data_IF_649171021659
#
_entry.id   IF_649171021659
#
_cell.length_a   1.000
_cell.length_b   1.000
_cell.length_c   1.000
_cell.angle_alpha   90.00
_cell.angle_beta   90.00
_cell.angle_gamma   90.00
#
_symmetry.space_group_name_H-M   'P 1'
#
loop_
_entity.id
_entity.type
_entity.pdbx_description
1 polymer ?
#
# COMPACT_ATOMS: atom_id res chain seq x y z
N UNK A 1 2.44 22.38 2.43
CA UNK A 1 3.03 22.07 1.14
C UNK A 1 2.70 20.24 1.61
N UNK A 2 3.24 19.18 1.95
CA UNK A 2 2.71 17.81 2.31
C UNK A 2 0.59 17.66 2.24
N UNK A 3 0.18 18.77 2.94
CA UNK A 3 -1.01 18.77 3.40
C UNK A 3 -1.85 18.76 1.84
N UNK A 4 -1.20 19.92 1.09
CA UNK A 4 -2.00 20.65 -0.46
C UNK A 4 -1.93 19.18 -1.23
N UNK A 5 -0.57 18.75 -1.46
CA UNK A 5 -0.18 17.69 -2.22
C UNK A 5 -1.03 15.87 -1.74
N UNK A 6 -1.09 15.94 -1.15
CA UNK A 6 -1.65 14.55 -0.29
C UNK A 6 -3.64 15.15 -0.55
N UNK A 7 -4.18 16.20 -0.42
CA UNK A 7 -5.57 16.27 -0.43
C UNK A 7 -5.92 16.51 -1.67
N UNK A 8 -4.62 16.72 -2.51
CA UNK A 8 -5.15 16.77 -4.58
C UNK A 8 -4.77 15.12 -5.10
N UNK A 9 -3.51 14.32 -4.18
CA UNK A 9 -3.67 12.99 -4.89
C UNK A 9 -4.98 12.48 -4.18
N UNK A 10 -5.63 12.16 -2.75
CA UNK A 10 -6.54 11.94 -2.12
C UNK A 10 -7.97 12.26 -3.09
N UNK A 11 -8.26 13.86 -3.35
CA UNK A 11 -9.45 14.12 -4.48
C UNK A 11 -9.09 13.60 -5.49
N UNK A 12 -7.99 13.85 -6.22
CA UNK A 12 -7.96 12.51 -7.70
C UNK A 12 -8.19 11.09 -7.78
N UNK A 13 -7.47 10.19 -6.56
CA UNK A 13 -8.12 8.69 -6.48
C UNK A 13 -9.77 9.02 -5.75
N UNK A 14 -10.31 9.64 -5.19
CA UNK A 14 -11.77 9.88 -5.30
C UNK A 14 -12.43 9.75 -6.72
N UNK A 15 -12.21 10.67 -7.36
CA UNK A 15 -12.23 11.05 -8.43
C UNK A 15 -12.73 9.33 -9.63
N UNK A 16 -11.09 8.64 -9.52
CA UNK A 16 -11.22 7.52 -10.29
C UNK A 16 -11.74 6.60 -9.60
N UNK A 17 -11.87 6.08 -8.17
CA UNK A 17 -12.57 5.58 -7.50
C UNK A 17 -14.50 5.44 -7.49
N UNK A 18 -14.50 6.54 -7.89
CA UNK A 18 -16.11 6.99 -7.79
C UNK A 18 -16.25 6.26 -9.49
N UNK A 19 -15.63 6.00 -9.91
CA UNK A 19 -15.91 5.72 -11.72
C UNK A 19 -15.38 4.49 -11.52
N UNK A 20 -14.81 3.19 -10.21
CA UNK A 20 -14.49 2.13 -10.56
C UNK A 20 -12.98 1.72 -11.01
N UNK A 21 -12.45 2.99 -11.06
CA UNK A 21 -10.99 3.03 -11.99
C UNK A 21 -10.25 2.75 -10.59
N UNK A 22 -9.16 1.69 -10.49
CA UNK A 22 -8.02 1.81 -9.93
C UNK A 22 -6.92 2.13 -10.52
N UNK A 23 -5.87 3.10 -10.41
CA UNK A 23 -4.91 3.47 -10.47
C UNK A 23 -3.26 2.63 -11.02
N UNK A 24 -3.42 2.03 -9.67
CA UNK A 24 -2.02 0.62 -9.95
C UNK A 24 -0.90 0.96 -9.80
N UNK A 25 -0.50 1.38 -10.19
CA UNK A 25 1.09 1.97 -10.06
C UNK A 25 1.22 3.57 -9.78
N UNK A 26 0.50 3.58 -8.43
CA UNK A 26 0.96 5.44 -7.84
C UNK A 26 2.01 4.82 -7.65
N UNK A 27 3.32 5.98 -7.87
CA UNK A 27 4.54 6.53 -7.65
C UNK A 27 4.49 7.66 -7.68
N UNK A 28 6.00 8.07 -6.79
CA UNK A 28 6.09 9.91 -7.24
C UNK A 28 6.21 10.99 -8.87
N UNK A 29 6.88 9.56 -9.60
CA UNK A 29 6.94 9.82 -11.23
C UNK A 29 5.80 10.02 -11.97
N UNK A 30 4.56 9.27 -11.04
CA UNK A 30 3.41 9.40 -12.06
C UNK A 30 2.51 10.22 -11.53
N UNK A 31 3.07 11.65 -10.60
CA UNK A 31 2.25 12.56 -10.07
C UNK A 31 2.92 13.91 -10.55
N UNK A 32 2.06 14.53 -11.57
CA UNK A 32 2.63 15.92 -12.34
C UNK A 32 2.22 16.88 -11.70
N UNK A 33 3.51 18.23 -11.32
CA UNK A 33 3.57 19.09 -10.51
C UNK A 33 3.31 20.05 -11.03
N UNK A 34 2.59 21.22 -11.74
CA UNK A 34 2.43 22.45 -12.49
C UNK A 34 3.13 23.81 -11.69
N UNK A 35 3.40 24.62 -12.25
CA UNK A 35 4.67 26.22 -11.19
C UNK A 35 3.25 26.46 -10.80
N UNK A 36 1.93 26.21 -10.54
CA UNK A 36 0.99 26.56 -9.98
C UNK A 36 0.53 26.02 -8.14
N UNK A 37 1.84 24.86 -7.99
CA UNK A 37 1.42 23.50 -7.14
C UNK A 37 0.37 23.19 -7.25
N UNK A 38 -0.24 22.97 -8.68
CA UNK A 38 -1.61 21.42 -8.85
C UNK A 38 -0.72 20.23 -8.97
N UNK A 39 -1.63 19.03 -8.48
CA UNK A 39 -1.18 18.28 -8.93
C UNK A 39 -2.14 17.45 -9.66
N UNK A 40 -1.71 16.23 -10.77
CA UNK A 40 -2.35 15.52 -11.33
C UNK A 40 -1.57 14.22 -11.69
N UNK A 41 -2.89 13.06 -11.58
CA UNK A 41 -2.55 11.65 -11.71
C UNK A 41 -2.10 11.71 -13.20
N UNK A 42 -1.28 11.07 -13.50
CA UNK A 42 -0.75 10.50 -14.87
C UNK A 42 -0.34 8.80 -14.92
N UNK A 43 0.14 8.20 -15.70
CA UNK A 43 0.70 7.09 -16.31
C UNK A 43 -0.76 5.80 -16.02
N UNK A 44 -2.03 6.53 -16.42
CA UNK A 44 -2.70 5.12 -16.03
C UNK A 44 -2.83 3.68 -17.09
N UNK A 45 -1.19 3.47 -17.50
CA UNK A 45 -1.06 2.33 -18.47
C UNK A 45 -1.32 1.34 -17.95
N UNK A 46 -1.17 1.27 -16.43
CA UNK A 46 -1.89 -0.22 -15.55
C UNK A 46 -3.49 -0.04 -15.13
N UNK A 47 -3.96 1.02 -15.47
CA UNK A 47 -4.77 1.44 -14.84
C UNK A 47 -6.45 0.46 -15.06
N UNK A 48 -7.26 0.14 -14.66
CA UNK A 48 -8.44 -0.66 -15.46
C UNK A 48 -9.41 -0.41 -14.01
N UNK A 49 -11.22 -0.43 -14.85
CA UNK A 49 -11.95 -0.80 -14.29
C UNK A 49 -11.86 -2.46 -13.38
N UNK A 50 -12.92 -2.12 -12.72
CA UNK A 50 -13.44 -3.10 -11.86
C UNK A 50 -13.61 -4.81 -12.44
N UNK A 51 -13.17 -5.56 -12.04
CA UNK A 51 -13.76 -6.79 -11.94
C UNK A 51 -13.49 -7.72 -13.85
N UNK A 52 -12.38 -7.25 -14.12
CA UNK A 52 -11.80 -7.87 -15.18
C UNK A 52 -10.27 -8.64 -14.84
N UNK A 53 -10.60 -9.97 -15.05
CA UNK A 53 -9.53 -10.56 -14.39
C UNK A 53 -7.87 -10.24 -14.97
N UNK A 54 -7.14 -10.69 -14.50
CA UNK A 54 -5.36 -9.98 -14.91
C UNK A 54 -4.51 -11.46 -15.41
N UNK A 55 -3.64 -11.54 -16.51
CA UNK A 55 -2.78 -11.95 -17.15
C UNK A 55 -1.39 -11.48 -16.28
N UNK A 56 -0.77 -12.27 -15.74
CA UNK A 56 0.29 -11.66 -14.57
C UNK A 56 1.53 -10.82 -15.82
N UNK A 57 1.49 -9.82 -15.58
CA UNK A 57 2.89 -9.18 -16.17
C UNK A 57 4.37 -9.67 -15.41
N UNK A 58 5.19 -9.08 -16.43
CA UNK A 58 6.65 -9.99 -15.50
C UNK A 58 6.94 -8.72 -14.58
N UNK A 59 7.51 -9.60 -12.98
CA UNK A 59 7.89 -8.74 -11.81
C UNK A 59 9.19 -7.78 -11.85
N UNK A 60 9.95 -7.77 -12.60
CA UNK A 60 11.10 -7.13 -13.06
C UNK A 60 10.98 -5.53 -13.16
N UNK A 61 10.18 -5.12 -13.74
CA UNK A 61 10.15 -3.90 -13.90
C UNK A 61 9.32 -2.67 -13.38
N UNK A 62 8.22 -3.52 -12.76
CA UNK A 62 7.46 -2.60 -11.55
C UNK A 62 8.19 -2.37 -10.04
N UNK A 63 8.31 -0.73 -9.88
CA UNK A 63 8.58 -0.88 -8.66
C UNK A 63 7.71 -1.22 -7.12
N UNK A 64 8.60 -2.03 -6.75
CA UNK A 64 8.16 -2.68 -4.97
C UNK A 64 7.54 -1.55 -4.23
N UNK A 65 8.26 -0.38 -4.14
CA UNK A 65 8.02 0.19 -2.77
C UNK A 65 6.90 0.82 -2.58
N UNK A 66 5.87 0.74 -3.55
CA UNK A 66 4.53 1.73 -3.39
C UNK A 66 3.26 0.03 -3.26
N UNK A 67 3.59 -0.98 -3.65
CA UNK A 67 2.78 -2.03 -3.41
C UNK A 67 2.48 -2.48 -2.01
N UNK A 68 1.00 -2.75 -1.86
CA UNK A 68 0.46 -3.25 -0.61
C UNK A 68 0.70 -4.75 -0.09
N UNK A 69 1.27 -5.46 1.13
CA UNK A 69 1.23 -6.27 1.64
C UNK A 69 0.37 -7.47 0.81
N UNK A 70 -0.86 -7.10 1.13
CA UNK A 70 -1.76 -8.23 -0.08
C UNK A 70 -1.53 -8.35 -1.23
N UNK A 71 -1.05 -7.46 -1.94
CA UNK A 71 -0.49 -7.68 -3.45
C UNK A 71 0.61 -8.49 -3.29
N UNK A 72 1.88 -8.00 -2.64
CA UNK A 72 2.81 -8.98 -2.15
C UNK A 72 2.90 -10.03 -1.62
N UNK A 73 2.14 -10.57 -0.87
CA UNK A 73 1.40 -12.25 -0.54
C UNK A 73 0.63 -12.51 -1.95
N UNK A 74 0.38 -12.05 -2.84
CA UNK A 74 0.11 -12.84 -4.46
C UNK A 74 -1.51 -12.84 -4.24
N UNK A 75 -2.44 -11.44 -3.22
CA UNK A 75 -3.87 -11.64 -3.88
C UNK A 75 -4.24 -11.45 -4.76
N UNK A 76 -5.05 -12.35 -5.42
CA UNK A 76 -5.79 -11.97 -6.37
C UNK A 76 -7.02 -11.03 -6.75
N UNK A 77 -7.83 -10.70 -5.92
CA UNK A 77 -8.70 -9.73 -5.95
C UNK A 77 -8.23 -8.37 -5.25
N UNK A 78 -8.24 -6.84 -6.05
CA UNK A 78 -7.72 -6.06 -5.62
C UNK A 78 -9.03 -4.83 -6.21
N UNK A 79 -8.56 -4.26 -4.80
CA UNK A 79 -9.76 -3.13 -4.48
C UNK A 79 -9.04 -1.40 -4.75
N UNK A 80 -9.77 -0.20 -4.45
CA UNK A 80 -9.71 0.65 -4.16
C UNK A 80 -8.14 1.02 -3.24
N UNK A 81 -8.26 0.24 -2.06
CA UNK A 81 -7.30 0.21 -0.94
C UNK A 81 -5.95 -0.40 -1.36
N UNK A 82 -5.15 -0.64 -2.73
CA UNK A 82 -4.15 -0.56 -3.10
C UNK A 82 -3.64 0.59 -3.12
N UNK A 83 -4.59 1.59 -4.10
CA UNK A 83 -3.64 3.05 -4.22
C UNK A 83 -3.63 3.68 -3.07
N UNK A 84 -4.93 3.26 -2.12
CA UNK A 84 -4.43 3.83 -0.83
C UNK A 84 -3.34 3.88 -0.25
N UNK A 85 -2.21 2.40 0.09
CA UNK A 85 -1.71 2.00 0.34
C UNK A 85 -0.09 2.82 -0.60
N UNK A 86 -0.40 2.68 -1.72
CA UNK A 86 1.10 3.84 -2.50
C UNK A 86 0.63 5.00 -2.37
N UNK A 87 -0.39 5.81 -2.20
CA UNK A 87 -0.36 7.26 -1.34
C UNK A 87 -0.43 7.50 0.18
N UNK A 88 -0.35 6.41 0.85
CA UNK A 88 0.19 6.31 2.75
C UNK A 88 1.36 6.58 2.28
N UNK A 89 2.35 5.92 1.50
CA UNK A 89 3.70 5.18 0.47
C UNK A 89 4.30 7.36 0.67
N UNK A 90 3.91 7.61 -0.57
CA UNK A 90 4.00 9.02 -1.04
C UNK A 90 3.72 9.78 -0.09
N UNK A 91 2.73 9.75 0.60
CA UNK A 91 2.90 10.92 1.58
C UNK A 91 3.83 10.78 3.15
N UNK A 92 4.20 9.50 3.18
CA UNK A 92 5.46 9.59 3.87
C UNK A 92 6.86 10.01 3.28
N UNK A 93 6.75 10.09 2.23
CA UNK A 93 8.06 10.39 1.59
C UNK A 93 8.12 12.07 1.55
N UNK A 94 6.88 12.43 1.05
CA UNK A 94 6.37 13.67 1.64
C UNK A 94 7.03 14.42 2.81
N UNK A 95 6.84 13.64 4.13
CA UNK A 95 6.99 14.08 5.04
C UNK A 95 8.17 13.75 5.11
N UNK A 96 9.14 12.85 4.93
CA UNK A 96 10.40 12.40 5.08
C UNK A 96 11.21 13.10 4.05
N UNK A 97 10.75 14.24 3.17
CA UNK A 97 12.41 14.70 2.36
C UNK A 97 12.83 14.06 1.56
N UNK A 98 11.47 13.38 0.52
CA UNK A 98 11.62 12.51 -0.81
C UNK A 98 12.54 11.35 -0.52
N UNK A 99 12.45 10.38 0.79
CA UNK A 99 12.90 9.49 0.86
C UNK A 99 12.03 8.03 1.25
N UNK A 100 11.34 7.30 0.09
CA UNK A 100 10.67 5.96 -0.21
C UNK A 100 10.86 5.76 1.68
N UNK A 101 9.72 5.37 2.04
CA UNK A 101 9.55 5.00 3.26
C UNK A 101 9.84 3.02 3.10
N UNK A 102 9.54 3.09 2.21
CA UNK A 102 9.61 0.84 2.20
C UNK A 102 10.49 0.94 0.91
N UNK A 103 12.09 1.20 0.80
CA UNK A 103 12.91 0.69 -0.42
C UNK A 103 13.35 -0.95 -0.55
N UNK A 104 12.66 -1.80 -0.87
CA UNK A 104 13.32 -3.15 -1.13
C UNK A 104 13.64 -3.33 -2.05
N UNK A 105 14.69 -4.06 -1.99
CA UNK A 105 15.15 -4.51 -3.54
C UNK A 105 14.44 -5.78 -3.87
N UNK A 106 13.56 -6.43 -3.27
CA UNK A 106 13.30 -7.80 -3.59
C UNK A 106 11.73 -7.54 -2.84
N UNK A 107 10.92 -8.76 -2.53
CA UNK A 107 9.47 -9.37 -2.64
C UNK A 107 9.63 -8.97 -0.59
N UNK A 108 10.18 -9.84 -0.47
CA UNK A 108 10.76 -10.79 1.36
C UNK A 108 11.58 -9.17 2.06
N UNK A 109 12.24 -9.08 1.35
CA UNK A 109 13.19 -6.98 1.53
C UNK A 109 11.71 -6.31 1.88
N UNK A 110 10.98 -6.16 0.89
CA UNK A 110 9.57 -5.05 1.00
C UNK A 110 8.93 -5.76 1.97
N UNK A 111 8.35 -6.81 2.39
CA UNK A 111 8.07 -7.15 3.58
C UNK A 111 8.30 -7.22 4.86
N UNK A 112 9.44 -7.26 5.04
CA UNK A 112 10.47 -7.41 6.18
C UNK A 112 10.49 -5.82 6.61
N UNK A 113 10.53 -4.42 5.65
CA UNK A 113 10.42 -3.54 5.72
C UNK A 113 9.44 -2.75 6.37
N UNK A 114 8.31 -3.45 5.90
CA UNK A 114 6.71 -3.04 6.33
C UNK A 114 6.44 -4.04 7.54
N UNK A 115 6.72 -4.70 7.92
CA UNK A 115 6.72 -5.25 9.30
C UNK A 115 7.38 -4.74 10.25
N UNK A 116 8.28 -4.33 10.03
CA UNK A 116 9.62 -3.47 10.78
C UNK A 116 8.98 -2.15 12.00
N UNK A 117 7.56 -1.79 11.09
CA UNK A 117 7.37 -0.31 11.51
C UNK A 117 6.25 -0.88 12.37
N UNK A 118 5.62 -0.33 13.98
CA UNK A 118 4.92 -0.35 14.93
C UNK A 118 3.63 -0.14 14.29
N UNK A 119 3.22 -1.00 13.59
CA UNK A 119 1.47 -0.73 13.50
C UNK A 119 0.87 -1.08 14.58
N UNK A 120 0.10 -0.10 15.52
CA UNK A 120 -0.09 -0.30 16.84
C UNK A 120 -1.14 -1.49 17.39
N UNK A 121 -1.07 -2.30 16.15
CA UNK A 121 -1.71 -3.73 16.72
C UNK A 121 -1.23 -4.83 16.41
N UNK A 122 0.40 -4.48 16.13
CA UNK A 122 1.38 -5.66 15.70
C UNK A 122 1.70 -6.07 14.67
N UNK A 123 2.31 -7.30 13.99
CA UNK A 123 2.30 -8.17 12.68
C UNK A 123 0.80 -8.20 11.35
N UNK A 124 -0.23 -8.33 11.97
CA UNK A 124 -2.52 -9.55 14.07
C UNK A 124 -1.65 -10.76 14.93
N UNK A 125 -2.38 -11.77 15.28
CA UNK A 125 -1.61 -12.91 15.52
C UNK A 125 -1.45 -14.27 14.38
N UNK A 126 0.18 -13.99 14.12
CA UNK A 126 -0.94 -13.11 12.53
C UNK A 126 -0.89 -14.07 11.16
N UNK A 127 -2.13 -14.62 11.27
CA UNK A 127 -2.13 -16.47 10.47
C UNK A 127 -2.73 -16.45 9.28
N UNK A 128 -2.27 -17.35 8.53
CA UNK A 128 -2.47 -17.70 7.40
C UNK A 128 -3.70 -18.17 7.13
N UNK A 129 -4.85 -18.39 8.09
CA UNK A 129 -5.99 -18.82 8.14
C UNK A 129 -7.71 -17.46 8.38
N UNK A 130 -7.11 -16.42 8.85
CA UNK A 130 -7.43 -15.20 8.89
C UNK A 130 -7.99 -14.56 7.14
N UNK A 131 -6.71 -14.60 6.91
CA UNK A 131 -6.39 -13.83 5.37
C UNK A 131 -7.29 -14.84 4.49
N UNK A 132 -7.82 -16.09 4.27
CA UNK A 132 -8.32 -16.70 3.94
C UNK A 132 -9.98 -16.65 4.55
N UNK A 133 -10.23 -15.95 5.41
CA UNK A 133 -11.67 -16.56 5.82
C UNK A 133 -12.79 -15.07 5.19
N UNK A 134 -11.50 -13.90 5.22
CA UNK A 134 -11.93 -12.54 4.80
C UNK A 134 -12.47 -12.16 3.32
N UNK A 135 -12.80 -13.13 2.93
CA UNK A 135 -13.18 -13.19 1.54
C UNK A 135 -12.52 -13.25 0.25
N UNK A 136 -10.71 -13.06 0.64
CA UNK A 136 -10.16 -13.57 -0.17
C UNK A 136 -10.06 -14.99 -0.11
N UNK A 137 -10.07 -15.35 -1.46
CA UNK A 137 -10.65 -16.87 -2.10
C UNK A 137 -9.59 -18.37 -1.30
N UNK A 138 -9.80 -19.47 -1.70
CA UNK A 138 -9.79 -20.27 -0.44
C UNK A 138 -8.31 -20.84 -0.57
N UNK A 139 -8.20 -20.82 1.06
CA UNK A 139 -6.30 -20.99 1.08
C UNK A 139 -5.66 -22.23 0.22
N UNK A 140 -6.14 -23.11 -0.25
CA UNK A 140 -5.21 -24.09 -1.12
C UNK A 140 -4.92 -23.36 -2.61
N UNK A 141 -5.45 -21.46 -2.74
CA UNK A 141 -5.15 -21.14 -3.76
C UNK A 141 -3.96 -20.11 -4.12
N UNK A 142 -3.61 -20.02 -2.35
CA UNK A 142 -2.52 -19.07 -2.36
C UNK A 142 -0.94 -19.52 -2.96
N UNK A 143 -0.94 -19.09 -3.49
CA UNK A 143 0.93 -19.62 -4.57
C UNK A 143 1.68 -18.65 -4.08
N UNK A 144 2.42 -19.41 -2.92
CA UNK A 144 3.97 -18.07 -2.81
C UNK A 144 4.96 -18.14 -4.20
N UNK A 145 4.94 -16.77 -4.53
CA UNK A 145 5.59 -16.44 -5.41
C UNK A 145 5.64 -17.19 -7.05
N UNK A 146 4.72 -17.73 -7.26
CA UNK A 146 4.51 -18.13 -9.12
C UNK A 146 5.32 -19.89 -9.10
N UNK A 147 5.77 -20.15 -8.15
CA UNK A 147 6.67 -21.25 -8.02
C UNK A 147 5.70 -22.48 -8.43
N UNK A 148 6.24 -23.34 -9.54
CA UNK A 148 5.54 -24.58 -9.93
C UNK A 148 5.44 -25.46 -8.51
N UNK A 149 3.74 -26.25 -8.66
CA UNK A 149 3.78 -26.90 -7.69
C UNK A 149 4.77 -28.47 -7.27
N UNK A 150 5.39 -28.81 -8.56
CA UNK A 150 5.83 -29.92 -8.51
C UNK A 150 7.51 -29.33 -8.33
N UNK A 151 8.47 -28.19 -7.77
CA UNK A 151 9.58 -27.81 -7.13
C UNK A 151 9.12 -27.62 -5.66
N UNK A 152 8.36 -28.28 -5.02
CA UNK A 152 8.11 -29.06 -3.37
C UNK A 152 9.19 -30.03 -3.24
N UNK A 153 8.66 -30.70 -4.60
CA UNK A 153 8.82 -32.34 -4.24
C UNK A 153 11.00 -32.49 -4.03
N UNK A 154 11.72 -31.23 -4.64
CA UNK A 154 13.10 -30.90 -4.71
C UNK A 154 13.77 -30.44 -3.32
N UNK A 155 13.03 -29.97 -2.16
CA UNK A 155 12.77 -29.46 -1.45
C UNK A 155 12.37 -30.07 -0.39
N UNK A 156 12.17 -30.91 0.06
CA UNK A 156 11.43 -31.83 1.27
C UNK A 156 10.79 -31.33 2.09
N UNK A 157 10.08 -30.54 2.58
CA UNK A 157 10.10 -29.74 3.21
C UNK A 157 8.26 -29.03 3.14
N UNK A 158 6.94 -28.95 4.19
CA UNK A 158 5.71 -28.32 3.40
C UNK A 158 5.90 -26.99 3.64
N UNK A 159 6.32 -25.87 2.91
CA UNK A 159 6.53 -24.62 3.16
C UNK A 159 5.17 -23.59 2.90
N UNK A 160 4.51 -23.76 4.05
CA UNK A 160 4.06 -22.53 4.56
C UNK A 160 5.60 -21.63 4.84
N UNK A 161 5.44 -20.35 4.39
CA UNK A 161 6.57 -19.27 4.66
C UNK A 161 6.53 -19.09 5.77
N UNK A 162 7.41 -19.23 6.97
CA UNK A 162 7.87 -18.97 8.14
C UNK A 162 6.86 -17.62 8.50
N UNK A 163 6.40 -17.66 9.93
CA UNK A 163 5.55 -16.61 10.14
C UNK A 163 6.75 -15.17 10.08
N UNK A 164 6.54 -14.36 9.71
CA UNK A 164 7.07 -12.93 9.69
C UNK A 164 7.41 -12.56 11.02
N UNK A 165 8.78 -12.61 11.70
CA UNK A 165 9.32 -12.71 13.32
C UNK A 165 8.68 -11.53 13.74
N UNK A 166 8.35 -11.24 14.82
CA UNK A 166 7.47 -10.55 15.52
C UNK A 166 8.47 -9.14 15.67
N UNK A 167 8.82 -8.39 14.85
CA UNK A 167 9.13 -7.16 15.20
C UNK A 167 8.91 -6.12 16.31
N UNK A 168 10.07 -5.81 17.00
CA UNK A 168 9.62 -5.02 18.29
C UNK A 168 9.06 -3.63 18.02
N UNK A 169 8.33 -2.96 18.58
CA UNK A 169 7.78 -1.68 18.17
C UNK A 169 8.71 -0.53 18.83
N UNK A 170 9.67 -0.81 17.83
CA UNK A 170 11.16 0.24 18.30
C UNK A 170 10.80 1.69 17.01
N UNK A 171 10.63 1.67 16.15
CA UNK A 171 10.54 2.60 15.22
C UNK A 171 9.52 3.81 15.02
N UNK A 172 9.59 4.87 16.17
CA UNK A 172 8.45 5.45 16.48
C UNK A 172 7.85 6.47 14.64
N UNK A 173 7.14 6.73 14.43
CA UNK A 173 6.78 7.36 13.05
C UNK A 173 6.74 8.77 13.44
N UNK A 174 7.40 9.58 14.45
CA UNK A 174 7.48 10.94 15.26
C UNK A 174 9.17 10.91 13.98
N UNK A 175 10.05 10.12 14.35
CA UNK A 175 10.96 10.11 13.64
C UNK A 175 11.09 9.88 12.07
N UNK A 176 10.14 9.27 11.81
CA UNK A 176 10.37 8.63 10.05
C UNK A 176 9.85 9.59 9.12
N UNK A 177 8.33 10.76 9.96
CA UNK A 177 7.63 11.51 8.86
C UNK A 177 7.48 13.13 10.17
N UNK A 178 8.53 13.34 10.16
CA UNK A 178 8.68 14.79 11.26
C UNK A 178 8.08 16.02 10.52
N UNK A 179 7.84 16.16 9.52
CA UNK A 179 6.69 16.92 9.15
C UNK A 179 5.60 16.83 9.38
N UNK A 180 5.19 15.81 10.15
CA UNK A 180 3.31 15.71 10.19
C UNK A 180 2.99 16.13 11.44
N UNK A 181 2.44 16.36 11.97
CA UNK A 181 1.36 16.57 13.26
C UNK A 181 0.74 15.48 13.54
N UNK A 182 0.39 15.60 14.74
CA UNK A 182 -0.94 14.43 15.23
C UNK A 182 -1.20 13.85 14.42
N UNK A 183 -2.66 14.36 13.74
CA UNK A 183 -3.83 14.35 12.75
C UNK A 183 -3.07 13.81 11.46
N UNK A 184 -2.06 14.17 10.89
CA UNK A 184 -1.38 13.66 10.23
C UNK A 184 -0.72 12.25 9.77
N UNK A 185 -0.16 12.22 11.04
CA UNK A 185 0.25 10.52 11.39
C UNK A 185 -0.77 9.78 11.63
N UNK A 186 -1.80 10.23 12.34
CA UNK A 186 -3.59 9.38 12.50
C UNK A 186 -3.59 9.29 11.12
N UNK A 187 -3.70 10.17 9.87
CA UNK A 187 -4.02 10.12 8.79
C UNK A 187 -3.38 8.22 7.85
N UNK A 188 -1.48 8.59 8.30
CA UNK A 188 -0.93 7.84 7.84
C UNK A 188 -1.16 6.46 8.19
N UNK A 189 -1.26 6.15 9.02
CA UNK A 189 -1.46 4.88 10.02
C UNK A 189 -2.92 4.17 9.18
N UNK A 190 -3.88 5.47 9.20
CA UNK A 190 -4.88 4.69 8.75
C UNK A 190 -4.67 4.48 6.85
N UNK A 191 -4.07 5.07 6.27
CA UNK A 191 -3.55 4.93 4.79
C UNK A 191 -2.62 3.36 4.53
N UNK A 192 -1.99 3.45 5.87
CA UNK A 192 -0.72 2.19 5.55
C UNK A 192 -1.68 0.90 6.67
N UNK A 193 -2.85 0.57 6.64
CA UNK A 193 -2.73 -0.83 7.54
C UNK A 193 -2.95 -1.88 6.68
N UNK A 194 -1.91 -2.76 6.94
CA UNK A 194 -2.01 -4.22 6.50
C UNK A 194 -3.20 -4.86 5.72
N UNK A 195 -3.61 -4.80 6.53
CA UNK A 195 -5.28 -5.21 5.88
C UNK A 195 -5.83 -4.22 5.29
N UNK A 196 -6.40 -5.11 3.94
CA UNK A 196 -7.13 -3.71 3.20
C UNK A 196 -8.49 -3.37 3.39
N UNK A 197 -9.11 -4.64 4.30
CA UNK A 197 -10.69 -3.97 4.24
C UNK A 197 -10.32 -2.88 5.51
N UNK A 198 -9.88 -2.82 6.42
CA UNK A 198 -9.43 -1.56 7.10
C UNK A 198 -8.70 -0.28 7.27
N UNK A 199 -8.46 -0.53 5.77
CA UNK A 199 -7.61 0.60 5.01
C UNK A 199 -8.27 1.73 4.45
N UNK A 200 -8.38 2.83 4.94
CA UNK A 200 -9.18 4.49 4.72
C UNK A 200 -9.34 4.48 3.15
N UNK A 201 -10.51 4.66 2.88
CA UNK A 201 -10.66 4.50 1.60
C UNK A 201 -10.64 6.62 1.18
N UNK A 202 -10.59 6.66 -0.19
CA UNK A 202 -9.79 8.21 -0.43
C UNK A 202 -11.27 9.53 -0.41
N UNK A 203 -12.36 9.19 -0.07
CA UNK A 203 -13.87 9.40 0.36
C UNK A 203 -13.91 10.30 1.86
N UNK A 204 -13.47 9.04 2.78
CA UNK A 204 -13.23 9.34 3.85
C UNK A 204 -11.79 10.07 4.31
N UNK A 205 -10.90 9.35 3.62
CA UNK A 205 -9.33 10.78 3.87
C UNK A 205 -9.41 11.84 3.68
N UNK A 206 -10.34 12.22 2.80
CA UNK A 206 -10.93 13.37 2.27
C UNK A 206 -11.49 14.30 3.28
N UNK A 207 -12.64 13.68 4.24
CA UNK A 207 -13.40 14.38 5.43
C UNK A 207 -12.20 13.98 6.73
N UNK A 208 -10.91 13.71 6.61
CA UNK A 208 -10.30 13.53 8.09
C UNK A 208 -9.96 14.76 8.94
N UNK A 209 -9.68 15.22 9.90
CA UNK A 209 -9.30 15.88 10.91
C UNK A 209 -7.17 16.35 10.56
N UNK A 210 -6.95 15.94 9.40
CA UNK A 210 -5.81 16.79 8.79
C UNK A 210 -6.21 17.59 7.77
N UNK A 211 -7.28 18.07 7.37
CA UNK A 211 -8.07 18.51 6.08
C UNK A 211 -8.88 19.91 7.08
N UNK A 212 -9.15 19.74 7.72
CA UNK A 212 -10.33 20.48 8.33
C UNK A 212 -9.95 21.59 8.08
N UNK A 213 -8.55 22.09 8.49
CA UNK A 213 -8.11 24.07 8.45
C UNK A 213 -7.84 23.99 7.06
N UNK A 214 -7.67 22.91 5.97
CA UNK A 214 -6.96 23.14 5.18
C UNK A 214 -7.95 23.82 3.87
N UNK A 215 -7.64 25.18 3.57
CA UNK A 215 -8.56 25.96 2.47
C UNK A 215 -7.60 25.02 1.28
N UNK A 216 -8.82 24.53 0.22
CA UNK A 216 -8.34 23.78 -0.60
C UNK A 216 -7.93 25.39 -1.92
N UNK A 217 -6.71 25.09 -2.76
CA UNK A 217 -6.77 26.05 -3.69
C UNK A 217 -7.76 25.96 -5.10
#
# INVERSE_FOLDING_TARGET
LPQSFMYQLLKGLAFCHSRNVLHRDLKPQNLLINRNGELKLADFGLARAFGIPVRCYSAEVVTLWYRPPDVLFGAKLYSTSIDMWSAGCIFAELANAGRPLFPGNDVDDQLKRIFRYPWEWGTPEWTAWEWGAQGMGNPKEWRPLGIPWEWGALWGSPVCPQPYPMYPATTSLVNVVPKLNATGRDLLQNLLKCNPVQRISAEEALQHPYFTDFCPP
#
